data_IF_679274266487
#
_entry.id   IF_679274266487
#
_cell.length_a   1.000
_cell.length_b   1.000
_cell.length_c   1.000
_cell.angle_alpha   90.00
_cell.angle_beta   90.00
_cell.angle_gamma   90.00
#
_symmetry.space_group_name_H-M   'P 1'
#
loop_
_entity.id
_entity.type
_entity.pdbx_description
1 polymer ?
#
# COMPACT_ATOMS: atom_id res chain seq x y z
N UNK A 1 -86.34 30.26 74.29
CA UNK A 1 -84.54 30.07 74.73
C UNK A 1 -83.95 31.34 73.81
N UNK A 2 -84.18 32.01 74.39
CA UNK A 2 -83.46 33.12 75.46
C UNK A 2 -81.84 32.79 75.89
N UNK A 3 -80.99 33.73 75.74
CA UNK A 3 -79.62 33.96 76.18
C UNK A 3 -80.00 35.05 75.53
N UNK A 4 -79.87 36.56 75.89
CA UNK A 4 -79.72 37.41 76.32
C UNK A 4 -78.18 37.31 76.42
N UNK A 5 -76.90 37.54 76.26
CA UNK A 5 -75.53 37.99 76.67
C UNK A 5 -74.79 39.49 76.55
N UNK A 6 -75.61 40.78 76.67
CA UNK A 6 -74.88 41.31 77.14
C UNK A 6 -73.45 41.37 77.19
N UNK A 7 -72.24 42.00 76.57
CA UNK A 7 -71.32 42.46 76.67
C UNK A 7 -70.45 43.28 75.85
N UNK A 8 -70.43 44.64 76.20
CA UNK A 8 -69.94 46.03 76.03
C UNK A 8 -70.22 46.21 74.43
N UNK A 9 -70.75 46.72 73.83
CA UNK A 9 -70.27 48.24 73.50
C UNK A 9 -69.19 48.49 73.93
N UNK A 10 -68.11 48.42 73.12
CA UNK A 10 -66.63 49.39 73.21
C UNK A 10 -67.08 49.94 71.77
N UNK A 11 -68.19 50.18 71.29
CA UNK A 11 -68.24 51.69 70.24
C UNK A 11 -67.56 52.57 70.58
N UNK A 12 -66.00 52.71 71.29
CA UNK A 12 -65.43 53.84 71.03
C UNK A 12 -65.35 53.93 69.63
N UNK A 13 -66.05 54.60 69.17
CA UNK A 13 -66.36 55.11 67.36
C UNK A 13 -64.97 56.20 68.22
N UNK A 14 -63.87 56.58 67.38
CA UNK A 14 -63.10 57.51 67.96
C UNK A 14 -63.23 58.42 66.77
N UNK A 15 -64.83 59.17 66.55
CA UNK A 15 -65.08 60.23 66.20
C UNK A 15 -64.22 61.10 66.31
N UNK A 16 -62.64 61.19 65.15
CA UNK A 16 -62.10 62.33 64.81
C UNK A 16 -62.43 63.39 64.52
N UNK A 17 -63.16 64.59 65.00
CA UNK A 17 -63.84 65.02 64.58
C UNK A 17 -62.68 66.55 63.99
N UNK A 18 -62.71 66.18 62.85
CA UNK A 18 -61.76 66.85 61.93
C UNK A 18 -62.08 68.38 62.13
N UNK A 19 -61.40 69.23 62.00
CA UNK A 19 -61.86 70.72 61.91
C UNK A 19 -61.94 70.99 59.89
N UNK A 20 -62.93 71.42 59.46
CA UNK A 20 -63.32 71.84 58.49
C UNK A 20 -61.83 72.61 57.50
N UNK A 21 -60.91 73.52 59.03
CA UNK A 21 -59.91 73.48 57.78
C UNK A 21 -58.95 73.01 58.10
N UNK A 22 -58.55 71.76 58.63
CA UNK A 22 -57.90 70.72 58.78
C UNK A 22 -58.08 69.31 57.32
N UNK A 23 -59.33 69.56 57.13
CA UNK A 23 -60.36 68.82 55.41
C UNK A 23 -59.46 69.36 54.19
N UNK A 24 -59.96 71.01 54.21
CA UNK A 24 -59.65 71.54 53.24
C UNK A 24 -58.24 71.41 53.15
N UNK A 25 -57.32 72.10 54.02
CA UNK A 25 -55.46 71.78 54.15
C UNK A 25 -55.01 70.70 53.19
N UNK A 26 -55.43 69.28 53.77
CA UNK A 26 -55.45 67.89 53.53
C UNK A 26 -55.50 67.48 52.06
N UNK A 27 -56.84 68.40 51.67
CA UNK A 27 -57.22 68.02 50.13
C UNK A 27 -56.74 68.92 49.30
N UNK A 28 -56.07 70.57 49.64
CA UNK A 28 -54.83 71.00 48.78
C UNK A 28 -54.17 70.17 48.93
N UNK A 29 -53.57 69.70 49.58
CA UNK A 29 -52.25 69.20 49.93
C UNK A 29 -51.72 68.03 48.61
N UNK A 30 -53.23 67.20 48.94
CA UNK A 30 -53.03 65.95 47.96
C UNK A 30 -54.11 66.09 46.25
N UNK A 31 -54.22 67.47 46.36
CA UNK A 31 -54.60 68.12 44.94
C UNK A 31 -52.81 68.46 44.45
N UNK A 32 -52.35 69.14 44.88
CA UNK A 32 -50.49 69.61 44.94
C UNK A 32 -50.05 68.27 44.37
N UNK A 33 -50.25 67.28 45.13
CA UNK A 33 -49.39 65.92 45.29
C UNK A 33 -49.78 65.05 43.44
N UNK A 34 -51.40 65.15 43.22
CA UNK A 34 -52.17 64.39 42.16
C UNK A 34 -51.19 65.44 41.42
N UNK A 35 -51.29 66.63 40.63
CA UNK A 35 -50.86 67.42 39.68
C UNK A 35 -49.64 66.61 39.31
N UNK A 36 -48.68 67.01 40.69
CA UNK A 36 -47.58 66.66 40.04
C UNK A 36 -47.25 65.02 39.97
N UNK A 37 -48.36 64.44 40.42
CA UNK A 37 -47.97 63.04 39.56
C UNK A 37 -48.53 62.84 37.91
N UNK A 38 -49.55 63.41 37.50
CA UNK A 38 -49.84 63.92 36.29
C UNK A 38 -48.99 64.42 35.46
N UNK A 39 -47.86 64.99 36.16
CA UNK A 39 -47.03 65.93 35.48
C UNK A 39 -45.55 64.56 34.99
N UNK A 40 -45.57 63.91 36.38
CA UNK A 40 -44.25 63.00 35.84
C UNK A 40 -44.80 61.91 35.03
N UNK A 41 -46.02 61.14 34.75
CA UNK A 41 -46.57 60.39 33.64
C UNK A 41 -46.86 60.63 32.50
N UNK A 42 -46.91 62.52 32.27
CA UNK A 42 -46.99 62.60 31.09
C UNK A 42 -45.49 62.77 30.35
N UNK A 43 -44.43 62.95 31.89
CA UNK A 43 -43.05 62.80 30.84
C UNK A 43 -42.84 61.35 31.02
N UNK A 44 -43.24 60.57 31.52
CA UNK A 44 -42.76 58.90 31.42
C UNK A 44 -43.30 58.48 30.22
N UNK A 45 -44.82 58.50 29.52
CA UNK A 45 -45.17 58.46 28.57
C UNK A 45 -44.48 58.56 27.19
N UNK A 46 -44.06 60.05 27.37
CA UNK A 46 -42.88 60.42 26.62
C UNK A 46 -41.68 59.70 26.16
N UNK A 47 -40.73 59.25 27.25
CA UNK A 47 -40.21 58.57 27.51
C UNK A 47 -40.25 56.95 26.89
N UNK A 48 -41.18 56.55 27.35
CA UNK A 48 -42.12 54.84 26.68
C UNK A 48 -41.91 55.02 25.42
N UNK A 49 -42.51 55.70 24.73
CA UNK A 49 -42.60 55.95 23.26
C UNK A 49 -41.14 56.41 22.46
N UNK A 50 -40.29 57.03 23.24
CA UNK A 50 -38.84 57.41 22.52
C UNK A 50 -38.56 56.07 22.76
N UNK A 51 -38.21 55.20 24.04
CA UNK A 51 -37.63 53.41 24.03
C UNK A 51 -38.04 52.51 22.83
N UNK A 52 -39.43 53.04 23.12
CA UNK A 52 -39.83 51.77 21.58
C UNK A 52 -39.44 52.14 20.70
N UNK A 53 -39.54 53.23 20.39
CA UNK A 53 -38.80 53.47 19.05
C UNK A 53 -37.08 53.28 18.54
N UNK A 54 -36.76 53.68 19.75
CA UNK A 54 -35.00 53.28 19.89
C UNK A 54 -34.88 51.45 19.72
N UNK A 55 -35.90 51.13 20.00
CA UNK A 55 -36.13 49.35 20.07
C UNK A 55 -36.32 48.88 18.91
N UNK A 56 -37.43 49.67 18.09
CA UNK A 56 -37.62 49.03 16.96
C UNK A 56 -36.84 49.01 15.93
N UNK A 57 -35.66 50.49 16.19
CA UNK A 57 -34.64 50.65 15.36
C UNK A 57 -33.57 49.29 15.19
N UNK A 58 -33.20 49.35 16.52
CA UNK A 58 -32.22 48.29 16.96
C UNK A 58 -32.87 47.02 16.53
N UNK A 59 -34.15 46.33 16.57
CA UNK A 59 -34.66 45.19 16.10
C UNK A 59 -34.07 44.99 14.70
N UNK A 60 -34.71 45.86 13.81
CA UNK A 60 -34.20 45.88 12.77
C UNK A 60 -33.08 45.75 11.96
N UNK A 61 -31.89 46.42 12.89
CA UNK A 61 -30.42 46.52 12.73
C UNK A 61 -29.80 44.94 13.15
N UNK A 62 -30.49 44.70 13.94
CA UNK A 62 -30.48 43.08 14.52
C UNK A 62 -30.63 42.55 13.23
N UNK A 63 -31.91 42.40 12.75
CA UNK A 63 -32.49 41.55 11.64
C UNK A 63 -31.03 41.80 10.27
N UNK A 64 -30.99 42.90 10.14
CA UNK A 64 -29.60 42.73 8.75
C UNK A 64 -28.47 42.16 9.37
N UNK A 65 -28.00 42.22 10.89
CA UNK A 65 -26.76 42.01 10.87
C UNK A 65 -26.86 40.10 10.76
N UNK A 66 -28.07 39.49 11.42
CA UNK A 66 -28.28 38.04 11.63
C UNK A 66 -28.79 37.66 9.76
N UNK A 67 -29.15 38.25 9.20
CA UNK A 67 -28.94 37.87 7.20
C UNK A 67 -27.43 37.77 6.74
N UNK A 68 -26.64 39.01 7.03
CA UNK A 68 -25.15 38.98 6.75
C UNK A 68 -24.70 37.62 7.46
N UNK A 69 -24.87 37.48 8.80
CA UNK A 69 -24.26 36.20 9.36
C UNK A 69 -24.71 34.90 8.60
N UNK A 70 -25.69 34.80 8.06
CA UNK A 70 -26.19 33.86 7.44
C UNK A 70 -25.48 33.87 5.78
N UNK A 71 -25.29 35.14 5.24
CA UNK A 71 -25.03 34.65 3.99
C UNK A 71 -23.35 34.54 4.08
N UNK A 72 -22.76 35.11 5.40
CA UNK A 72 -20.88 34.86 5.47
C UNK A 72 -21.03 33.29 5.76
N UNK A 73 -21.77 32.60 6.67
CA UNK A 73 -21.70 31.38 7.05
C UNK A 73 -22.12 30.32 5.77
N UNK A 74 -22.43 30.66 4.96
CA UNK A 74 -22.93 29.95 3.56
C UNK A 74 -21.38 30.41 2.55
N UNK A 75 -20.88 31.44 2.69
CA UNK A 75 -20.03 31.60 1.90
C UNK A 75 -18.30 30.46 2.98
N UNK A 76 -18.62 30.54 4.02
CA UNK A 76 -17.66 29.55 4.71
C UNK A 76 -17.80 28.42 4.27
N UNK A 77 -18.84 27.93 4.28
CA UNK A 77 -19.11 26.23 3.56
C UNK A 77 -18.47 25.92 2.72
N UNK A 78 -19.00 27.43 1.49
CA UNK A 78 -18.20 27.46 0.21
C UNK A 78 -16.71 27.01 0.17
N UNK A 79 -16.03 28.15 0.82
CA UNK A 79 -14.70 28.13 0.90
C UNK A 79 -14.18 26.80 1.44
N UNK A 80 -14.68 26.13 2.56
CA UNK A 80 -14.38 25.18 3.27
C UNK A 80 -14.28 23.53 2.19
N UNK A 81 -15.38 24.00 1.28
CA UNK A 81 -15.34 22.81 0.23
C UNK A 81 -14.17 22.82 -0.57
N UNK A 82 -14.14 24.05 -1.07
CA UNK A 82 -13.02 24.25 -2.45
C UNK A 82 -11.86 24.22 -1.82
N UNK A 83 -11.28 24.51 -0.67
CA UNK A 83 -9.99 24.03 0.29
C UNK A 83 -10.08 22.11 0.01
N UNK A 84 -10.75 21.86 0.79
CA UNK A 84 -11.04 20.19 0.50
C UNK A 84 -10.79 19.26 -0.42
N UNK A 85 -11.09 20.25 -1.53
CA UNK A 85 -11.33 19.90 -3.42
C UNK A 85 -9.68 20.28 -3.24
N UNK A 86 -9.16 21.13 -3.55
CA UNK A 86 -7.68 21.01 -3.50
C UNK A 86 -6.34 20.51 -2.80
N UNK A 87 -6.91 20.48 -1.25
CA UNK A 87 -6.13 19.41 -0.68
C UNK A 87 -6.07 18.01 -1.68
N UNK A 88 -7.00 17.25 -1.99
CA UNK A 88 -7.03 16.75 -2.73
C UNK A 88 -6.56 16.22 -3.88
N UNK A 89 -6.67 17.40 -4.95
CA UNK A 89 -5.97 17.52 -6.01
C UNK A 89 -4.43 17.59 -5.79
N UNK A 90 -4.25 18.37 -4.62
CA UNK A 90 -2.74 18.85 -3.80
C UNK A 90 -2.25 16.87 -3.90
N UNK A 91 -2.82 16.52 -2.74
CA UNK A 91 -2.39 15.06 -2.44
C UNK A 91 -2.51 13.96 -4.01
N UNK A 92 -3.09 13.90 -4.62
CA UNK A 92 -3.05 12.79 -5.87
C UNK A 92 -1.90 13.65 -7.18
N UNK A 93 -1.93 14.71 -6.66
CA UNK A 93 -0.80 15.05 -7.65
C UNK A 93 0.81 14.87 -7.08
N UNK A 94 1.14 15.32 -5.45
CA UNK A 94 2.33 14.76 -4.76
C UNK A 94 2.53 13.31 -5.00
N UNK A 95 1.49 12.38 -5.11
CA UNK A 95 1.55 10.28 -4.84
C UNK A 95 1.82 10.38 -6.73
N UNK A 96 1.02 11.14 -7.77
CA UNK A 96 1.95 10.61 -9.41
C UNK A 96 3.23 11.52 -9.32
N UNK A 97 3.63 12.10 -8.69
CA UNK A 97 5.17 12.66 -8.69
C UNK A 97 6.21 11.73 -7.82
N UNK A 98 5.67 11.16 -7.36
CA UNK A 98 6.69 10.00 -6.42
C UNK A 98 6.48 8.60 -7.27
N UNK A 99 5.47 8.35 -7.84
CA UNK A 99 5.41 7.21 -8.77
C UNK A 99 5.98 7.24 -9.85
N UNK A 100 6.26 8.84 -10.40
CA UNK A 100 6.88 8.67 -11.54
C UNK A 100 8.58 8.96 -11.62
N UNK A 101 8.73 9.31 -10.45
CA UNK A 101 10.44 9.43 -9.60
C UNK A 101 10.74 7.58 -9.43
N UNK A 102 9.70 6.74 -9.24
CA UNK A 102 9.94 5.45 -9.32
C UNK A 102 10.08 4.94 -10.65
N UNK A 103 9.22 5.10 -11.32
CA UNK A 103 9.50 4.68 -12.48
C UNK A 103 10.74 5.48 -13.49
N UNK A 104 10.85 6.08 -13.19
CA UNK A 104 12.14 6.76 -13.95
C UNK A 104 13.33 5.38 -13.40
N UNK A 105 13.48 5.84 -12.39
CA UNK A 105 14.74 4.56 -12.19
C UNK A 105 14.32 3.40 -12.14
N UNK A 106 13.51 2.97 -12.22
CA UNK A 106 13.39 1.38 -12.80
C UNK A 106 13.22 1.42 -14.50
N UNK A 107 12.98 2.77 -14.91
CA UNK A 107 13.42 2.41 -16.68
C UNK A 107 14.93 2.46 -17.01
N UNK A 108 15.66 3.26 -15.89
CA UNK A 108 17.14 3.56 -16.20
C UNK A 108 17.88 2.57 -15.78
N UNK A 109 17.16 1.42 -14.48
CA UNK A 109 18.03 -0.12 -14.67
C UNK A 109 17.60 -1.05 -15.82
N UNK A 110 16.29 -0.91 -16.36
CA UNK A 110 16.49 -1.74 -17.24
C UNK A 110 17.28 -1.45 -18.64
N UNK A 111 16.97 -0.13 -18.84
CA UNK A 111 17.85 0.43 -20.29
C UNK A 111 19.50 -0.20 -20.16
N UNK A 112 19.36 -0.44 -18.17
CA UNK A 112 21.29 -0.44 -18.34
C UNK A 112 21.13 -2.22 -18.63
N UNK A 113 20.44 -2.87 -18.13
CA UNK A 113 20.44 -4.12 -18.32
C UNK A 113 19.86 -4.84 -19.69
N UNK A 114 18.94 -3.79 -20.11
CA UNK A 114 18.59 -4.07 -22.26
C UNK A 114 20.29 -3.69 -23.03
N UNK A 115 20.85 -2.75 -22.51
CA UNK A 115 22.23 -2.51 -23.04
C UNK A 115 23.40 -3.82 -23.02
N UNK A 116 23.26 -4.58 -21.63
CA UNK A 116 24.07 -5.57 -21.62
C UNK A 116 23.90 -6.38 -22.13
N UNK A 117 22.41 -6.86 -22.56
CA UNK A 117 21.34 -7.89 -23.09
C UNK A 117 21.80 -7.77 -25.00
N UNK A 118 21.97 -6.53 -25.47
CA UNK A 118 21.98 -6.22 -26.90
C UNK A 118 23.20 -6.42 -27.31
N UNK A 119 24.77 -6.05 -26.24
CA UNK A 119 25.91 -6.29 -26.38
C UNK A 119 25.81 -7.73 -26.16
N UNK A 120 25.70 -8.40 -25.97
CA UNK A 120 25.55 -9.72 -25.40
C UNK A 120 24.83 -10.84 -26.84
N UNK A 121 23.97 -10.04 -27.24
CA UNK A 121 22.89 -10.70 -28.23
C UNK A 121 23.89 -10.87 -29.87
N UNK A 122 24.35 -9.42 -30.17
CA UNK A 122 25.13 -9.22 -30.85
C UNK A 122 26.61 -9.82 -30.84
N UNK A 123 26.81 -9.90 -29.97
CA UNK A 123 28.33 -10.87 -30.08
C UNK A 123 27.55 -12.28 -30.21
N UNK A 124 26.45 -13.17 -29.52
CA UNK A 124 26.06 -14.03 -30.05
C UNK A 124 26.01 -14.16 -31.37
N UNK A 125 25.29 -13.41 -32.20
CA UNK A 125 24.86 -13.66 -33.40
C UNK A 125 26.35 -13.70 -34.45
N UNK A 126 26.99 -13.16 -34.10
CA UNK A 126 28.75 -13.46 -35.27
C UNK A 126 29.07 -14.44 -34.18
N UNK A 127 28.87 -14.91 -33.19
CA UNK A 127 29.32 -16.02 -33.13
C UNK A 127 29.03 -17.34 -33.96
N UNK A 128 27.29 -17.04 -34.20
CA UNK A 128 26.30 -18.35 -34.62
C UNK A 128 26.78 -17.64 -36.31
N UNK A 129 26.48 -16.49 -36.93
CA UNK A 129 27.02 -16.06 -38.27
C UNK A 129 28.45 -16.71 -38.68
N UNK A 130 29.41 -16.96 -38.03
CA UNK A 130 30.36 -17.59 -38.27
C UNK A 130 30.21 -19.31 -38.19
N UNK A 131 29.54 -19.46 -37.23
CA UNK A 131 29.28 -20.92 -37.50
C UNK A 131 28.44 -21.67 -38.27
N UNK A 132 27.29 -20.47 -39.08
CA UNK A 132 26.32 -20.51 -40.40
C UNK A 132 27.44 -20.59 -41.65
N UNK A 133 28.56 -20.98 -41.54
CA UNK A 133 29.32 -22.32 -42.66
C UNK A 133 27.96 -23.04 -43.02
N UNK A 134 27.32 -23.36 -44.49
CA UNK A 134 26.45 -23.89 -44.46
C UNK A 134 27.23 -25.69 -43.97
N UNK A 135 26.58 -25.89 -43.02
CA UNK A 135 26.51 -27.37 -42.41
C UNK A 135 26.47 -27.87 -43.97
N UNK A 136 27.06 -28.77 -44.27
CA UNK A 136 27.44 -29.80 -45.82
C UNK A 136 25.73 -30.68 -45.49
N UNK A 137 24.64 -29.81 -46.47
CA UNK A 137 23.83 -30.99 -46.64
C UNK A 137 24.40 -32.30 -46.92
N UNK A 138 25.23 -33.22 -46.59
CA UNK A 138 25.46 -34.24 -46.56
C UNK A 138 24.29 -35.11 -46.59
N UNK A 139 23.62 -35.36 -47.26
CA UNK A 139 21.73 -36.16 -48.04
C UNK A 139 23.32 -37.67 -47.81
N UNK A 140 22.14 -39.15 -47.70
CA UNK A 140 22.65 -40.20 -47.86
C UNK A 140 23.69 -40.11 -49.40
N UNK A 141 24.94 -40.45 -50.12
CA UNK A 141 25.84 -40.14 -50.45
C UNK A 141 26.62 -39.24 -51.18
N UNK A 142 26.74 -38.62 -50.39
CA UNK A 142 27.88 -37.60 -50.51
C UNK A 142 29.54 -37.89 -50.00
N UNK A 143 29.78 -37.68 -51.40
CA UNK A 143 31.50 -37.72 -51.39
C UNK A 143 32.12 -36.92 -51.13
N UNK A 144 33.11 -36.86 -49.75
CA UNK A 144 34.27 -35.97 -48.73
C UNK A 144 34.94 -35.33 -50.08
N UNK A 145 35.09 -34.61 -50.74
CA UNK A 145 35.95 -33.36 -51.22
C UNK A 145 36.90 -33.01 -50.63
N UNK A 146 37.87 -33.20 -51.17
CA UNK A 146 39.20 -32.93 -49.87
C UNK A 146 39.34 -31.45 -49.41
N UNK A 147 38.79 -30.60 -49.70
CA UNK A 147 38.84 -29.00 -49.74
C UNK A 147 38.15 -28.62 -48.53
N UNK A 148 37.54 -29.02 -47.60
CA UNK A 148 36.08 -28.72 -46.80
C UNK A 148 37.13 -28.33 -45.52
N UNK A 149 37.01 -26.43 -45.21
CA UNK A 149 37.79 -26.16 -43.90
C UNK A 149 36.82 -26.39 -42.87
N UNK A 150 37.13 -27.89 -42.40
CA UNK A 150 36.13 -27.74 -41.32
C UNK A 150 36.33 -27.64 -39.90
N UNK A 151 35.89 -25.89 -39.48
CA UNK A 151 36.38 -25.49 -38.06
C UNK A 151 35.71 -26.42 -37.44
N UNK A 152 36.72 -26.58 -36.15
CA UNK A 152 36.29 -27.22 -35.33
C UNK A 152 35.07 -26.34 -34.60
N UNK A 153 33.82 -27.34 -34.24
CA UNK A 153 32.48 -26.85 -33.82
C UNK A 153 33.40 -27.05 -31.81
N UNK A 154 33.46 -25.40 -31.41
CA UNK A 154 33.78 -25.13 -30.29
C UNK A 154 32.57 -25.83 -29.24
N UNK A 155 32.02 -26.66 -29.10
CA UNK A 155 30.44 -26.87 -28.50
C UNK A 155 30.41 -28.41 -28.59
N UNK A 156 31.41 -28.89 -29.13
CA UNK A 156 31.50 -30.78 -29.24
C UNK A 156 32.78 -31.39 -28.77
N UNK A 157 33.22 -31.81 -28.02
CA UNK A 157 34.01 -32.36 -27.48
C UNK A 157 34.15 -33.71 -28.57
N UNK A 158 35.54 -33.81 -29.30
CA UNK A 158 36.10 -34.63 -30.12
C UNK A 158 35.60 -35.94 -29.95
N UNK A 159 34.56 -36.89 -30.00
CA UNK A 159 34.50 -38.08 -29.58
C UNK A 159 35.67 -38.96 -30.22
N UNK A 160 36.59 -38.82 -29.99
CA UNK A 160 37.39 -40.34 -30.34
C UNK A 160 37.48 -41.66 -30.57
N UNK A 161 37.10 -42.48 -31.51
CA UNK A 161 36.37 -43.52 -31.32
C UNK A 161 37.31 -44.57 -30.54
N UNK A 162 37.15 -44.97 -29.59
CA UNK A 162 37.55 -45.87 -28.69
C UNK A 162 37.19 -47.75 -29.03
N UNK A 163 37.85 -47.98 -29.97
CA UNK A 163 37.49 -49.26 -31.01
C UNK A 163 38.06 -50.31 -29.99
N UNK A 164 37.29 -51.25 -28.89
CA UNK A 164 37.30 -51.88 -28.03
C UNK A 164 36.85 -53.30 -28.20
N UNK A 165 37.43 -54.31 -28.00
CA UNK A 165 37.06 -56.14 -28.43
C UNK A 165 36.24 -56.33 -27.50
N UNK A 166 34.85 -56.57 -27.71
CA UNK A 166 34.10 -57.41 -26.87
C UNK A 166 34.48 -58.92 -26.49
N UNK A 167 35.28 -59.60 -27.37
CA UNK A 167 35.91 -61.04 -27.09
C UNK A 167 36.89 -60.92 -25.88
N UNK A 168 38.43 -60.01 -25.97
CA UNK A 168 39.03 -60.00 -25.14
C UNK A 168 39.22 -58.49 -24.19
N UNK A 169 38.42 -57.90 -24.62
CA UNK A 169 38.28 -56.29 -23.78
C UNK A 169 39.36 -55.52 -23.53
N UNK A 170 40.22 -55.84 -24.78
CA UNK A 170 41.56 -54.95 -25.50
C UNK A 170 41.30 -54.25 -26.41
N UNK A 171 42.11 -52.69 -26.02
CA UNK A 171 41.32 -51.66 -27.51
C UNK A 171 42.26 -51.88 -28.64
N UNK A 172 42.18 -51.58 -29.68
CA UNK A 172 42.07 -51.86 -30.79
C UNK A 172 42.06 -52.57 -31.92
N UNK A 173 41.51 -53.11 -31.92
CA UNK A 173 40.60 -54.03 -33.05
C UNK A 173 39.14 -54.38 -32.75
N UNK A 174 38.76 -55.10 -33.49
CA UNK A 174 36.99 -55.50 -33.47
C UNK A 174 37.12 -57.25 -33.02
N UNK A 175 35.57 -57.79 -32.10
CA UNK A 175 35.92 -59.30 -31.72
C UNK A 175 36.13 -59.98 -32.76
N UNK A 176 35.95 -59.91 -34.65
CA UNK A 176 36.51 -60.47 -35.73
C UNK A 176 37.57 -61.05 -35.76
N UNK A 177 38.43 -59.73 -35.74
CA UNK A 177 39.49 -59.69 -35.44
C UNK A 177 40.27 -60.32 -34.58
N UNK A 178 39.99 -60.51 -33.18
CA UNK A 178 40.81 -60.73 -32.05
C UNK A 178 41.76 -62.43 -31.99
N UNK A 179 42.89 -62.12 -31.95
CA UNK A 179 43.27 -62.97 -31.74
C UNK A 179 43.53 -64.37 -30.77
N UNK A 180 42.64 -64.27 -29.79
CA UNK A 180 42.21 -65.05 -28.68
C UNK A 180 40.58 -65.91 -29.33
N UNK A 181 40.03 -65.21 -29.96
CA UNK A 181 38.98 -66.25 -30.95
C UNK A 181 39.27 -66.90 -31.69
N UNK A 182 40.14 -66.72 -32.42
CA UNK A 182 40.40 -67.08 -33.82
C UNK A 182 41.47 -68.06 -33.70
N UNK A 183 42.23 -68.83 -32.17
CA UNK A 183 42.87 -69.29 -31.91
C UNK A 183 42.49 -70.02 -30.64
N UNK A 184 41.67 -71.59 -30.65
CA UNK A 184 41.16 -72.36 -30.05
C UNK A 184 41.72 -72.75 -28.53
N UNK A 185 43.05 -72.91 -29.02
CA UNK A 185 44.05 -73.60 -28.19
C UNK A 185 44.12 -72.42 -26.55
N UNK A 186 43.84 -71.26 -26.53
CA UNK A 186 43.62 -70.34 -25.59
C UNK A 186 43.14 -70.10 -24.62
N UNK A 187 41.68 -70.49 -25.63
CA UNK A 187 40.64 -70.06 -24.99
C UNK A 187 39.83 -70.77 -23.87
N UNK A 188 39.74 -70.72 -22.29
CA UNK A 188 39.33 -70.95 -21.70
C UNK A 188 39.76 -70.27 -20.30
N UNK A 189 39.78 -68.94 -20.44
CA UNK A 189 39.45 -68.24 -19.12
C UNK A 189 38.09 -68.95 -18.57
N UNK A 190 37.72 -69.13 -17.71
CA UNK A 190 36.84 -69.48 -16.43
C UNK A 190 36.33 -68.13 -15.52
N UNK A 191 35.21 -67.55 -16.31
CA UNK A 191 34.96 -66.15 -15.83
C UNK A 191 33.62 -66.96 -14.63
N UNK A 192 33.69 -66.91 -13.55
CA UNK A 192 33.15 -67.71 -12.40
C UNK A 192 31.95 -65.81 -11.98
N UNK A 193 30.80 -66.04 -12.20
CA UNK A 193 29.86 -64.93 -11.89
C UNK A 193 30.24 -64.62 -10.14
N UNK A 194 30.55 -63.30 -10.24
CA UNK A 194 30.59 -62.48 -8.59
C UNK A 194 29.69 -61.27 -9.00
N UNK A 195 28.92 -61.03 -7.62
CA UNK A 195 28.21 -59.97 -7.48
C UNK A 195 29.09 -58.55 -7.15
N UNK A 196 28.84 -57.94 -7.54
CA UNK A 196 29.62 -56.58 -7.91
C UNK A 196 29.92 -55.83 -6.84
N UNK A 197 30.96 -55.93 -6.10
CA UNK A 197 31.58 -55.52 -5.05
C UNK A 197 32.68 -56.28 -4.14
N UNK A 198 32.98 -57.20 -4.81
CA UNK A 198 33.54 -58.59 -4.31
C UNK A 198 35.42 -58.15 -4.84
N UNK A 199 36.11 -58.35 -4.43
CA UNK A 199 37.83 -58.48 -4.74
C UNK A 199 38.24 -59.89 -4.19
N UNK A 200 38.16 -60.84 -5.43
CA UNK A 200 38.89 -61.84 -4.63
C UNK A 200 40.51 -62.27 -4.56
N UNK A 201 40.98 -61.78 -3.49
CA UNK A 201 42.03 -62.24 -2.87
C UNK A 201 42.77 -63.09 -2.18
N UNK A 202 41.97 -64.48 -2.70
CA UNK A 202 43.04 -65.85 -2.45
C UNK A 202 42.54 -66.81 -2.73
N UNK A 203 43.15 -66.94 -4.00
CA UNK A 203 43.38 -68.22 -4.81
C UNK A 203 44.69 -69.00 -4.24
N UNK A 204 44.19 -70.13 -3.59
CA UNK A 204 44.62 -70.92 -3.27
C UNK A 204 44.93 -72.20 -4.17
N UNK A 205 46.12 -71.98 -4.43
CA UNK A 205 46.75 -73.93 -5.45
C UNK A 205 48.32 -73.51 -5.25
N UNK A 206 48.67 -75.26 -5.64
CA UNK A 206 50.07 -75.56 -5.63
C UNK A 206 51.06 -74.81 -5.84
N UNK A 207 51.74 -74.08 -5.79
CA UNK A 207 52.93 -73.70 -5.84
C UNK A 207 53.35 -72.64 -4.84
N UNK A 208 53.85 -72.66 -3.80
CA UNK A 208 54.75 -72.10 -2.50
C UNK A 208 53.90 -71.76 -1.43
N UNK A 209 54.04 -71.88 -0.36
CA UNK A 209 53.74 -71.64 0.84
C UNK A 209 54.95 -72.73 1.66
N UNK A 210 55.49 -72.41 2.08
CA UNK A 210 56.56 -72.81 3.93
C UNK A 210 56.45 -71.22 4.63
N UNK A 211 55.52 -71.07 5.62
CA UNK A 211 55.84 -70.42 6.84
C UNK A 211 56.41 -71.07 7.98
N UNK A 212 57.20 -70.56 8.53
CA UNK A 212 57.88 -70.93 10.22
C UNK A 212 56.94 -70.10 11.23
N UNK A 213 56.44 -70.34 11.82
CA UNK A 213 55.56 -69.70 13.15
C UNK A 213 56.83 -69.56 14.22
N UNK A 214 56.33 -67.60 14.64
CA UNK A 214 56.49 -67.38 15.81
C UNK A 214 55.33 -66.46 16.15
#
# INVERSE_FOLDING_TARGET
>A
MALEDDTSEDESENEVNFTFDELQNAYENLFKEYECICLKNKTLKKNAISMSKELETSKNENSKYLKEIETLKDKNIFYINEIDILNVSSKLSIDSLEENEKLKIEIDVLKKSFSIFSNSSVKLENLLGLQRCVFDKAGLGYDQMKNVKHFNNFFVKKVVPKVCCNYCGRLGHISTSCFYRNNLCFGKNKKIWVPKGTFVTNLIGPKFKWVPKT
#
